data_IF_844422893404
#
_entry.id   IF_844422893404
#
_cell.length_a   1.000
_cell.length_b   1.000
_cell.length_c   1.000
_cell.angle_alpha   90.00
_cell.angle_beta   90.00
_cell.angle_gamma   90.00
#
_symmetry.space_group_name_H-M   'P 1'
#
loop_
_entity.id
_entity.type
_entity.pdbx_description
1 polymer ?
#
# COMPACT_ATOMS: atom_id res chain seq x y z
N UNK A 1 -8.66 -9.61 5.50
CA UNK A 1 -8.28 -9.91 4.63
C UNK A 1 -8.90 -8.97 4.04
N UNK A 2 -8.44 -7.67 3.81
CA UNK A 2 -9.10 -5.85 3.31
C UNK A 2 -9.14 -5.94 1.55
N UNK A 3 -10.09 -5.71 1.54
CA UNK A 3 -10.54 -5.72 0.09
C UNK A 3 -9.69 -5.43 -0.95
N UNK A 4 -9.29 -6.06 -2.13
CA UNK A 4 -8.55 -5.29 -3.15
C UNK A 4 -8.89 -4.88 -4.63
N UNK A 5 -7.92 -3.86 -5.10
CA UNK A 5 -9.18 -3.00 -6.09
C UNK A 5 -7.73 -3.05 -7.09
N UNK A 6 -8.08 -3.62 -8.60
CA UNK A 6 -7.02 -3.76 -9.96
C UNK A 6 -7.57 -1.99 -10.65
N UNK A 7 -6.22 -1.48 -10.74
CA UNK A 7 -5.81 -0.36 -11.30
C UNK A 7 -4.86 -0.54 -12.62
N UNK A 8 -5.68 -0.71 -13.64
CA UNK A 8 -5.36 -0.92 -14.91
C UNK A 8 -4.28 -2.21 -14.51
N UNK A 9 -4.14 -3.01 -14.25
CA UNK A 9 -3.45 -4.27 -13.99
C UNK A 9 -2.35 -4.25 -12.98
N UNK A 10 -2.03 -3.05 -11.98
CA UNK A 10 -1.73 -2.67 -10.69
C UNK A 10 -2.31 -3.09 -9.75
N UNK A 11 -2.42 -4.00 -9.12
CA UNK A 11 -2.97 -4.51 -7.30
C UNK A 11 -3.14 -2.80 -6.53
N UNK A 12 -3.84 -2.76 -5.53
CA UNK A 12 -4.23 -1.82 -4.72
C UNK A 12 -4.77 -1.95 -3.67
N UNK A 13 -4.78 -2.04 -2.61
CA UNK A 13 -5.42 -2.34 -1.00
C UNK A 13 -6.28 -1.61 -0.67
N UNK A 14 -7.43 -2.01 -0.28
CA UNK A 14 -8.65 -1.00 0.34
C UNK A 14 -8.14 -0.62 2.00
N UNK A 15 -6.82 -0.17 2.38
CA UNK A 15 -6.34 -0.51 3.50
C UNK A 15 -6.70 1.25 4.00
N UNK A 16 -6.55 1.21 5.40
CA UNK A 16 -6.23 2.79 6.31
C UNK A 16 -4.76 3.18 7.01
N UNK A 17 -4.56 3.92 7.33
CA UNK A 17 -3.32 4.20 8.67
C UNK A 17 -3.26 3.02 9.42
N UNK A 18 -4.41 2.80 9.87
CA UNK A 18 -4.12 1.79 11.50
C UNK A 18 -4.54 0.59 10.64
N UNK A 19 -4.52 0.13 9.45
CA UNK A 19 -5.35 -1.22 8.91
C UNK A 19 -3.54 -1.26 8.52
N UNK A 20 -3.03 -0.80 8.22
CA UNK A 20 -1.04 -1.05 8.02
C UNK A 20 -0.51 -0.81 9.07
N UNK A 21 -0.71 -0.41 9.86
CA UNK A 21 0.17 -0.41 10.88
C UNK A 21 -0.20 -1.90 12.07
N UNK A 22 -1.73 -2.14 12.03
CA UNK A 22 -2.11 -3.36 12.19
C UNK A 22 -1.27 -4.23 11.98
N UNK A 23 -1.35 -4.64 10.44
CA UNK A 23 -0.46 -5.31 9.62
C UNK A 23 0.84 -5.37 9.68
N UNK A 24 1.33 -4.23 9.91
CA UNK A 24 2.45 -4.82 10.41
C UNK A 24 3.34 -4.79 11.76
N UNK A 25 2.43 -4.82 12.88
CA UNK A 25 2.30 -5.18 14.04
C UNK A 25 2.70 -6.74 14.04
N UNK A 26 1.53 -7.44 13.00
CA UNK A 26 1.28 -8.57 12.87
C UNK A 26 2.54 -9.29 12.56
N UNK A 27 2.65 -8.68 11.41
CA UNK A 27 4.39 -8.87 10.76
C UNK A 27 5.49 -8.56 11.07
N UNK A 28 5.59 -8.10 12.23
CA UNK A 28 6.73 -7.67 12.74
C UNK A 28 6.82 -9.05 13.98
N UNK A 29 6.00 -9.56 14.34
CA UNK A 29 5.58 -10.37 15.57
C UNK A 29 5.86 -12.00 14.55
N UNK A 30 5.54 -12.05 13.55
CA UNK A 30 5.55 -13.54 12.38
C UNK A 30 6.96 -13.53 12.57
N UNK A 31 7.69 -12.32 12.25
CA UNK A 31 9.14 -12.12 11.80
C UNK A 31 9.36 -12.56 9.89
N UNK A 32 10.61 -12.37 9.58
CA UNK A 32 10.46 -11.97 7.86
C UNK A 32 10.58 -11.02 7.40
N UNK A 33 10.90 -10.67 6.01
CA UNK A 33 10.86 -9.54 5.24
C UNK A 33 9.90 -9.51 4.60
N UNK A 34 8.92 -8.03 4.95
CA UNK A 34 7.48 -7.91 3.82
C UNK A 34 7.83 -6.52 3.55
N UNK A 35 7.16 -6.25 2.09
CA UNK A 35 7.69 -5.07 1.15
C UNK A 35 6.13 -4.38 1.01
N UNK A 36 6.11 -2.97 1.67
CA UNK A 36 4.87 -2.17 1.24
C UNK A 36 4.98 -1.45 0.01
N UNK A 37 4.30 -1.08 -0.63
CA UNK A 37 4.33 -0.66 -2.15
C UNK A 37 3.55 0.82 -1.95
N UNK A 38 3.75 1.84 -1.96
CA UNK A 38 3.41 3.05 -2.52
C UNK A 38 2.81 3.37 -3.18
N UNK A 39 1.92 2.76 -4.12
CA UNK A 39 1.38 2.72 -5.59
C UNK A 39 0.73 4.03 -5.46
N UNK A 40 1.11 4.86 -6.33
CA UNK A 40 1.04 6.10 -6.82
C UNK A 40 1.03 6.05 -8.19
N UNK A 41 -0.21 7.62 -9.08
CA UNK A 41 -0.36 7.32 -10.44
C UNK A 41 0.65 6.68 -11.36
N UNK A 42 2.20 7.39 -11.31
CA UNK A 42 3.04 7.40 -11.95
C UNK A 42 3.43 5.44 -11.66
N UNK A 43 3.27 4.74 -10.90
CA UNK A 43 3.68 3.35 -10.64
C UNK A 43 3.09 2.79 -11.47
N UNK A 44 1.86 3.37 -11.32
CA UNK A 44 0.73 2.46 -12.00
C UNK A 44 1.16 2.91 -14.22
N UNK A 45 1.52 4.32 -14.28
CA UNK A 45 1.67 4.51 -15.89
C UNK A 45 3.35 3.88 -16.22
N UNK A 46 4.03 3.55 -14.99
CA UNK A 46 4.99 2.76 -14.96
C UNK A 46 5.60 1.31 -15.65
N UNK A 47 4.44 0.63 -14.72
CA UNK A 47 4.09 -0.63 -14.80
C UNK A 47 2.93 -1.21 -15.96
N UNK A 48 2.40 -0.15 -16.76
CA UNK A 48 2.26 -0.29 -18.62
C UNK A 48 3.59 -0.65 -19.39
N UNK A 49 4.52 -0.27 -19.11
CA UNK A 49 5.94 -0.40 -20.14
C UNK A 49 6.59 -0.96 -19.77
N UNK A 50 6.77 -1.51 -18.31
CA UNK A 50 8.14 -2.36 -17.60
C UNK A 50 7.20 -3.55 -16.72
N UNK A 51 7.29 -4.59 -17.10
CA UNK A 51 6.73 -6.05 -17.12
C UNK A 51 7.33 -6.19 -15.74
N UNK A 52 8.58 -5.97 -15.16
CA UNK A 52 9.60 -6.42 -13.99
C UNK A 52 8.70 -5.43 -13.22
N UNK A 53 8.90 -4.53 -13.16
CA UNK A 53 8.16 -3.55 -12.54
C UNK A 53 6.63 -3.49 -12.17
N UNK A 54 5.85 -4.49 -13.07
CA UNK A 54 4.41 -4.49 -12.49
C UNK A 54 4.61 -5.72 -11.95
N UNK A 55 5.14 -6.78 -12.33
CA UNK A 55 5.32 -8.18 -11.80
C UNK A 55 6.04 -7.86 -10.26
N UNK A 56 7.01 -6.77 -9.65
CA UNK A 56 7.87 -6.27 -8.50
C UNK A 56 6.48 -6.03 -7.63
N UNK A 57 5.70 -4.94 -8.12
CA UNK A 57 4.10 -4.42 -7.42
C UNK A 57 3.54 -5.61 -7.03
N UNK A 58 3.00 -6.68 -7.97
CA UNK A 58 2.07 -7.92 -7.96
C UNK A 58 2.52 -8.54 -6.62
N UNK A 59 3.76 -9.09 -6.27
CA UNK A 59 4.42 -9.59 -5.35
C UNK A 59 4.51 -8.85 -4.10
N UNK A 60 4.72 -7.83 -4.06
CA UNK A 60 4.59 -7.03 -2.91
C UNK A 60 3.18 -7.05 -1.53
N UNK A 61 3.46 -7.21 -0.53
CA UNK A 61 2.84 -7.56 0.59
C UNK A 61 1.88 -6.90 1.06
N UNK A 62 1.61 -5.46 0.34
CA UNK A 62 0.98 -4.24 0.26
C UNK A 62 1.19 -3.31 -0.59
N UNK A 63 0.11 -3.16 -1.22
CA UNK A 63 0.17 -1.96 -2.35
C UNK A 63 -0.85 -0.89 -1.93
N UNK A 64 -0.29 -0.34 -0.81
CA UNK A 64 -1.20 0.94 -0.91
C UNK A 64 -1.46 2.25 -1.36
N UNK A 65 -2.25 3.14 -1.46
CA UNK A 65 -2.95 4.06 -2.17
C UNK A 65 -1.95 4.98 -1.96
N UNK A 66 -1.59 5.99 -2.29
CA UNK A 66 -0.10 7.05 -2.41
C UNK A 66 -0.78 7.78 -3.62
N UNK A 67 -1.92 8.58 -3.29
CA UNK A 67 -2.27 9.62 -4.02
C UNK A 67 -3.86 9.49 -4.28
N UNK A 68 -4.07 10.97 -5.03
CA UNK A 68 -5.69 11.27 -4.93
C UNK A 68 -5.93 10.65 -6.21
N UNK A 69 -5.14 10.66 -7.20
CA UNK A 69 -5.44 9.96 -8.71
C UNK A 69 -6.28 8.68 -8.44
N UNK A 70 -5.31 7.38 -6.93
CA UNK A 70 -5.95 6.16 -7.52
C UNK A 70 -7.06 6.11 -6.65
N UNK A 71 -7.69 6.79 -5.45
CA UNK A 71 -8.88 6.97 -4.88
C UNK A 71 -10.01 8.04 -5.84
N UNK A 72 -9.17 8.37 -6.72
CA UNK A 72 -10.23 8.63 -8.12
C UNK A 72 -10.85 7.53 -9.30
N UNK A 73 -9.53 7.18 -9.44
CA UNK A 73 -9.36 6.03 -10.26
C UNK A 73 -10.09 5.00 -9.43
N UNK A 74 -10.24 4.30 -8.54
CA UNK A 74 -11.03 3.42 -7.88
C UNK A 74 -12.58 4.03 -8.09
N UNK A 75 -13.11 5.35 -7.65
CA UNK A 75 -14.63 5.70 -7.73
C UNK A 75 -14.75 5.22 -9.52
N UNK A 76 -14.34 5.77 -10.02
CA UNK A 76 -14.71 5.55 -11.55
C UNK A 76 -14.71 4.32 -12.31
N UNK A 77 -14.12 3.07 -11.17
CA UNK A 77 -14.23 1.85 -11.20
C UNK A 77 -15.98 1.37 -10.40
N UNK A 78 -16.28 1.74 -9.96
CA UNK A 78 -17.65 1.80 -8.69
C UNK A 78 -17.13 1.21 -7.44
N UNK A 79 -16.03 1.26 -7.28
CA UNK A 79 -15.12 0.87 -6.03
C UNK A 79 -14.89 1.96 -5.26
N UNK A 80 -14.48 1.95 -3.84
CA UNK A 80 -13.88 3.16 -3.04
C UNK A 80 -12.46 2.79 -2.38
N UNK A 81 -11.50 3.43 -2.13
CA UNK A 81 -10.11 3.31 -1.78
C UNK A 81 -10.71 4.08 -0.37
N UNK A 82 -10.49 3.54 0.86
CA UNK A 82 -10.97 4.24 2.18
C UNK A 82 -9.88 5.59 2.58
N UNK A 83 -8.85 5.69 1.98
CA UNK A 83 -7.69 6.65 2.86
C UNK A 83 -6.87 6.72 1.50
N UNK A 84 -6.47 7.54 1.37
CA UNK A 84 -5.34 7.93 0.67
C UNK A 84 -3.77 7.81 1.79
N UNK A 85 -3.55 6.50 1.85
CA UNK A 85 -2.26 6.63 2.29
C UNK A 85 -0.79 6.62 1.86
N UNK A 86 0.31 7.94 2.05
CA UNK A 86 1.20 8.28 1.43
C UNK A 86 2.18 7.51 2.50
N UNK A 87 3.60 7.57 1.65
CA UNK A 87 4.58 6.87 2.25
C UNK A 87 5.00 7.91 3.26
N UNK A 88 4.67 9.33 2.92
CA UNK A 88 5.42 10.94 3.79
C UNK A 88 4.88 10.58 5.13
N UNK A 89 3.39 10.14 5.03
CA UNK A 89 2.90 10.19 6.44
C UNK A 89 2.84 8.55 7.37
N UNK A 90 3.03 7.80 6.45
CA UNK A 90 2.94 6.49 7.80
C UNK A 90 4.33 6.76 7.53
N UNK A 91 5.94 7.09 7.63
CA UNK A 91 6.80 6.81 7.93
C UNK A 91 6.75 7.18 9.43
N UNK A 92 6.46 9.12 9.93
CA UNK A 92 6.84 9.09 11.24
C UNK A 92 5.23 8.44 11.78
N UNK A 93 4.67 8.20 11.79
CA UNK A 93 3.61 7.30 12.16
C UNK A 93 4.28 5.53 12.71
N UNK A 94 4.69 4.91 11.58
CA UNK A 94 5.51 4.07 11.98
C UNK A 94 6.72 3.88 13.11
N UNK A 95 7.72 4.75 13.15
CA UNK A 95 8.21 5.06 13.82
C UNK A 95 7.84 5.19 15.16
N UNK A 96 6.75 5.86 15.65
CA UNK A 96 6.36 6.59 16.65
C UNK A 96 6.11 5.08 17.48
N UNK A 97 5.13 4.25 16.23
CA UNK A 97 4.46 2.88 17.05
C UNK A 97 5.47 2.01 17.24
N UNK A 98 7.13 1.86 16.25
CA UNK A 98 8.29 1.40 16.91
C UNK A 98 8.68 1.53 18.23
N UNK A 99 8.81 3.15 18.32
CA UNK A 99 9.25 3.75 19.76
C UNK A 99 8.35 3.66 21.14
N UNK A 100 7.18 3.09 20.75
CA UNK A 100 6.30 2.78 21.81
C UNK A 100 6.08 1.25 22.14
N UNK A 101 6.24 0.10 20.96
CA UNK A 101 6.38 -1.15 21.22
C UNK A 101 7.84 -1.74 21.02
N UNK A 102 8.98 -0.71 20.97
CA UNK A 102 10.67 -1.39 20.86
C UNK A 102 10.78 -2.06 19.25
N UNK A 103 10.02 -1.90 18.18
CA UNK A 103 10.19 -2.27 17.26
C UNK A 103 11.74 -2.45 17.10
N UNK A 104 12.73 -2.90 15.91
CA UNK A 104 14.16 -2.53 15.58
C UNK A 104 13.88 -2.86 14.16
#
# INVERSE_FOLDING_TARGET
MSATIEILGVRVDAVTYVNVLDIMASWIEQGGPHQIATVNPEFVMAAQHDAQFRQTLKNADLCVADGAGLLWAARVLGRSLPERVTGSDLVPLVAQEAAARGWR
#
